data_IF_187307236846
#
_entry.id   IF_187307236846
#
_cell.length_a   1.000
_cell.length_b   1.000
_cell.length_c   1.000
_cell.angle_alpha   90.00
_cell.angle_beta   90.00
_cell.angle_gamma   90.00
#
_symmetry.space_group_name_H-M   'P 1'
#
loop_
_entity.id
_entity.type
_entity.pdbx_description
1 polymer ?
#
# COMPACT_ATOMS: atom_id res chain seq x y z
N UNK A 1 16.90 10.09 -15.42
CA UNK A 1 16.55 9.45 -13.83
C UNK A 1 15.32 10.16 -13.89
N UNK A 2 13.53 9.54 -14.10
CA UNK A 2 12.71 10.18 -13.99
C UNK A 2 12.19 10.40 -12.72
N UNK A 3 12.00 11.16 -11.71
CA UNK A 3 11.94 11.79 -10.79
C UNK A 3 10.34 10.98 -10.34
N UNK A 4 10.58 9.66 -9.74
CA UNK A 4 9.58 8.73 -8.79
C UNK A 4 8.32 9.47 -8.11
N UNK A 5 7.72 9.87 -8.44
CA UNK A 5 6.64 10.74 -7.15
C UNK A 5 6.05 10.40 -6.41
N UNK A 6 6.35 10.61 -4.64
CA UNK A 6 6.32 10.29 -3.52
C UNK A 6 5.18 9.59 -3.65
N UNK A 7 4.56 8.42 -2.73
CA UNK A 7 3.12 8.12 -2.50
C UNK A 7 2.86 8.37 -1.70
N UNK A 8 1.56 8.72 -0.94
CA UNK A 8 1.05 8.77 0.27
C UNK A 8 0.53 7.36 1.12
N UNK A 9 0.91 7.24 2.63
CA UNK A 9 -0.10 6.35 2.96
C UNK A 9 -0.23 6.83 4.36
N UNK A 10 -1.68 6.93 4.45
CA UNK A 10 -2.73 7.05 5.55
C UNK A 10 -2.66 5.98 7.13
N UNK A 11 -1.97 6.12 8.02
CA UNK A 11 -1.79 5.25 8.84
C UNK A 11 -0.96 5.45 9.87
N UNK A 12 -0.39 4.21 10.88
CA UNK A 12 0.48 4.43 12.03
C UNK A 12 1.24 3.15 11.53
N UNK A 13 2.86 3.35 11.87
CA UNK A 13 3.75 2.50 11.48
C UNK A 13 3.54 0.92 12.64
N UNK A 14 2.33 1.08 14.16
CA UNK A 14 2.69 0.42 15.10
C UNK A 14 1.00 -0.77 13.98
N UNK A 15 0.55 -0.42 13.37
CA UNK A 15 -0.66 -1.41 12.57
C UNK A 15 -0.11 -2.61 11.44
N UNK A 16 -0.29 -3.70 12.05
CA UNK A 16 0.19 -4.61 10.76
C UNK A 16 -0.19 -4.74 9.68
N UNK A 17 -1.44 -4.05 9.61
CA UNK A 17 -1.82 -3.47 7.95
C UNK A 17 -0.89 -2.30 7.01
N UNK A 18 -0.60 -1.35 7.98
CA UNK A 18 0.02 -0.56 7.59
C UNK A 18 1.76 -1.21 7.14
N UNK A 19 2.10 -1.70 8.22
CA UNK A 19 3.65 -2.61 7.92
C UNK A 19 3.76 -3.36 6.42
N UNK A 20 2.43 -3.93 6.47
CA UNK A 20 2.68 -4.71 5.23
C UNK A 20 2.77 -3.65 3.78
N UNK A 21 2.17 -2.45 3.91
CA UNK A 21 2.20 -1.78 2.79
C UNK A 21 3.35 -1.09 2.32
N UNK A 22 3.94 -0.96 3.71
CA UNK A 22 5.26 -0.16 4.28
C UNK A 22 6.67 -0.94 3.51
N UNK A 23 6.46 -2.44 3.69
CA UNK A 23 7.36 -3.20 3.65
C UNK A 23 7.54 -3.73 1.97
N UNK A 24 6.44 -4.01 1.28
CA UNK A 24 6.36 -3.82 0.10
C UNK A 24 6.92 -2.40 -1.01
N UNK A 25 6.29 -1.17 -0.26
CA UNK A 25 7.25 -0.31 -1.08
C UNK A 25 8.23 -0.31 -1.05
N UNK A 26 9.23 -0.28 0.61
CA UNK A 26 10.38 -0.63 0.93
C UNK A 26 11.36 -1.29 -0.27
N UNK A 27 10.70 -3.11 -0.26
CA UNK A 27 11.23 -4.08 -0.97
C UNK A 27 11.30 -3.71 -2.73
N UNK A 28 10.17 -2.67 -3.13
CA UNK A 28 9.80 -2.26 -4.17
C UNK A 28 11.03 -0.84 -4.25
N UNK A 29 11.51 -0.03 -3.14
CA UNK A 29 12.32 1.02 -3.81
C UNK A 29 11.52 1.95 -3.80
N UNK A 30 9.81 2.54 -3.66
CA UNK A 30 9.28 2.92 -3.87
C UNK A 30 9.13 3.82 -2.73
N UNK A 31 9.45 5.29 -3.08
CA UNK A 31 9.39 6.49 -1.77
C UNK A 31 8.12 6.90 -0.94
N UNK A 32 7.91 6.73 0.05
CA UNK A 32 6.48 6.96 0.67
C UNK A 32 6.82 8.19 1.29
N UNK A 33 5.38 9.02 1.98
CA UNK A 33 5.33 9.59 3.28
C UNK A 33 4.58 9.17 3.67
N UNK A 34 4.50 9.12 5.42
CA UNK A 34 3.08 8.66 6.36
C UNK A 34 2.54 9.94 6.67
N UNK A 35 1.46 9.84 6.70
CA UNK A 35 0.52 11.08 7.25
C UNK A 35 0.05 9.96 8.41
N UNK A 36 0.27 10.19 10.10
CA UNK A 36 0.02 9.73 10.87
C UNK A 36 -1.56 10.29 11.27
N UNK A 37 -2.34 10.07 10.56
CA UNK A 37 -3.65 10.29 11.23
C UNK A 37 -4.40 9.09 11.89
N UNK A 38 -4.45 9.23 13.26
CA UNK A 38 -5.59 8.53 14.20
C UNK A 38 -6.63 7.80 13.77
N UNK A 39 -6.94 6.73 13.84
CA UNK A 39 -8.48 6.41 13.07
C UNK A 39 -9.28 6.78 14.49
N UNK A 40 -10.52 6.99 14.27
CA UNK A 40 -11.35 7.71 15.12
C UNK A 40 -11.14 9.22 15.67
N UNK A 41 -10.36 9.82 14.87
CA UNK A 41 -10.20 11.55 15.34
C UNK A 41 -10.29 12.34 14.16
N UNK A 42 -10.32 11.54 12.47
CA UNK A 42 -10.55 11.35 11.28
C UNK A 42 -12.32 12.53 10.72
N UNK A 43 -11.68 14.08 10.37
CA UNK A 43 -12.75 14.62 9.99
C UNK A 43 -13.81 13.68 8.98
N UNK A 44 -14.67 14.43 8.38
CA UNK A 44 -15.75 14.18 7.53
C UNK A 44 -14.31 13.69 6.04
N UNK A 45 -13.08 14.09 5.97
CA UNK A 45 -12.67 13.97 5.29
C UNK A 45 -12.20 13.02 4.93
N UNK A 46 -11.51 12.05 6.06
CA UNK A 46 -10.87 10.62 5.92
C UNK A 46 -12.19 9.56 5.78
N UNK A 47 -13.18 10.13 6.05
CA UNK A 47 -14.27 9.09 5.54
C UNK A 47 -14.64 8.92 4.06
N UNK A 48 -14.28 10.42 3.93
CA UNK A 48 -14.35 10.36 1.73
C UNK A 48 -12.84 9.65 1.41
N UNK A 49 -11.92 9.31 1.98
CA UNK A 49 -11.09 8.23 1.75
C UNK A 49 -10.76 7.08 1.90
N UNK A 50 -11.39 6.28 2.83
CA UNK A 50 -12.00 5.09 3.54
C UNK A 50 -13.22 5.88 4.15
N UNK A 51 -14.12 5.38 3.05
CA UNK A 51 -15.69 4.99 3.56
C UNK A 51 -15.40 3.95 4.87
N UNK A 52 -14.91 2.94 5.00
CA UNK A 52 -15.02 2.17 6.06
C UNK A 52 -14.53 2.68 7.49
N UNK A 53 -13.47 3.42 7.26
CA UNK A 53 -12.67 4.50 8.08
C UNK A 53 -11.75 3.32 8.31
N UNK A 54 -10.84 2.20 7.72
CA UNK A 54 -9.85 1.33 8.06
C UNK A 54 -8.70 2.35 8.01
N UNK A 55 -7.67 1.59 8.04
CA UNK A 55 -6.17 1.92 7.58
C UNK A 55 -5.46 0.44 7.21
N UNK A 56 -4.95 0.69 6.40
CA UNK A 56 -3.88 1.75 5.85
C UNK A 56 -4.90 2.47 4.45
N UNK A 57 -4.59 3.56 4.56
CA UNK A 57 -5.25 4.44 2.85
C UNK A 57 -3.60 4.84 2.11
N UNK A 58 -3.87 3.84 0.90
CA UNK A 58 -2.91 4.62 0.26
C UNK A 58 -3.45 5.14 -1.20
N UNK A 59 -2.41 6.34 -1.29
CA UNK A 59 -3.13 7.62 -2.22
C UNK A 59 -1.78 7.57 -3.35
N UNK A 60 -2.04 7.88 -4.68
CA UNK A 60 -0.74 8.19 -5.72
C UNK A 60 -1.71 8.60 -6.52
N UNK A 61 -1.21 8.79 -8.01
CA UNK A 61 -1.52 9.69 -9.06
C UNK A 61 -2.83 9.06 -9.62
N UNK A 62 -3.47 8.23 -9.83
CA UNK A 62 -4.24 7.42 -10.04
C UNK A 62 -4.98 6.77 -9.22
N UNK A 63 -4.78 6.60 -8.05
CA UNK A 63 -6.07 6.11 -7.25
C UNK A 63 -6.04 6.22 -5.93
N UNK A 64 -7.15 6.17 -5.02
CA UNK A 64 -6.72 6.23 -3.59
C UNK A 64 -7.37 4.61 -3.59
N UNK A 65 -6.97 3.84 -2.50
CA UNK A 65 -7.31 2.01 -2.13
C UNK A 65 -6.81 2.45 -0.56
N UNK A 66 -7.87 1.54 -0.07
CA UNK A 66 -7.93 0.49 1.25
C UNK A 66 -8.04 -0.93 1.11
N UNK A 67 -7.70 -1.62 2.28
CA UNK A 67 -7.08 -3.00 2.24
C UNK A 67 -5.60 -2.81 1.93
N UNK A 68 -4.88 -3.12 2.85
CA UNK A 68 -3.50 -3.73 3.01
C UNK A 68 -3.36 -5.11 1.32
N UNK A 69 -3.93 -5.64 1.62
CA UNK A 69 -3.53 -6.99 0.05
C UNK A 69 -4.02 -6.59 -0.97
N UNK A 70 -5.29 -5.48 -1.16
CA UNK A 70 -6.00 -4.80 -2.78
C UNK A 70 -4.45 -3.72 -2.68
N UNK A 71 -4.19 -3.40 -1.69
CA UNK A 71 -2.74 -2.29 -1.92
C UNK A 71 -1.31 -2.58 -2.78
N UNK A 72 -1.38 -3.85 -1.51
CA UNK A 72 -0.28 -4.64 -2.29
C UNK A 72 -0.40 -5.31 -3.56
N UNK A 73 -1.33 -6.24 -3.93
CA UNK A 73 -1.40 -6.49 -5.43
C UNK A 73 -1.87 -5.24 -6.25
N UNK A 74 -2.13 -4.34 -5.83
CA UNK A 74 -2.45 -2.96 -6.88
C UNK A 74 -0.57 -2.58 -7.44
N UNK A 75 0.51 -2.37 -6.22
CA UNK A 75 1.71 -2.10 -6.61
C UNK A 75 2.33 -2.92 -7.38
N UNK A 76 1.81 -4.65 -7.21
CA UNK A 76 2.97 -5.45 -8.16
C UNK A 76 2.29 -5.14 -9.71
N UNK A 77 1.49 -5.14 -9.80
CA UNK A 77 0.75 -4.57 -10.98
C UNK A 77 1.22 -3.72 -11.90
N UNK A 78 1.16 -2.05 -11.03
CA UNK A 78 1.51 -1.50 -11.80
C UNK A 78 3.18 -1.05 -11.69
N UNK A 79 3.98 -1.84 -10.36
CA UNK A 79 5.40 -1.48 -10.36
C UNK A 79 6.24 -3.20 -10.99
N UNK A 80 6.08 -4.02 -12.20
CA UNK A 80 6.18 -5.24 -12.53
C UNK A 80 7.72 -4.96 -12.78
N UNK A 81 7.67 -6.93 -12.22
CA UNK A 81 9.41 -7.13 -12.34
C UNK A 81 10.50 -6.91 -13.12
N UNK A 82 9.78 -6.01 -14.56
CA UNK A 82 10.38 -5.91 -15.35
C UNK A 82 11.53 -4.99 -15.00
N UNK A 83 11.15 -3.58 -13.97
CA UNK A 83 11.51 -2.51 -13.46
C UNK A 83 11.90 -2.55 -11.64
N UNK A 84 10.77 -3.32 -11.44
CA UNK A 84 10.86 -3.48 -9.74
C UNK A 84 11.50 -5.02 -9.63
N UNK A 85 11.23 -5.14 -7.91
CA UNK A 85 11.62 -6.42 -7.09
C UNK A 85 9.85 -6.97 -7.40
N UNK A 86 9.77 -7.80 -7.58
CA UNK A 86 8.41 -8.98 -7.27
C UNK A 86 8.58 -9.24 -5.84
N UNK A 87 7.31 -9.23 -5.36
CA UNK A 87 6.86 -9.22 -3.85
C UNK A 87 6.59 -10.82 -3.97
N UNK A 88 5.78 -10.97 -5.04
CA UNK A 88 5.38 -12.42 -4.88
C UNK A 88 5.80 -13.67 -5.83
N UNK A 89 5.84 -14.62 -5.56
CA UNK A 89 6.55 -15.90 -6.68
C UNK A 89 5.77 -15.89 -7.70
N UNK A 90 6.14 -16.10 -9.11
CA UNK A 90 5.75 -16.49 -10.23
C UNK A 90 5.11 -17.47 -10.78
N UNK A 91 5.15 -18.80 -9.47
CA UNK A 91 4.53 -19.89 -9.57
C UNK A 91 2.99 -19.41 -9.06
N UNK A 92 1.61 -19.62 -9.72
CA UNK A 92 0.60 -19.67 -9.35
C UNK A 92 -0.12 -20.10 -7.78
N UNK A 93 0.59 -21.51 -7.96
CA UNK A 93 -0.07 -22.11 -6.78
C UNK A 93 0.79 -21.24 -5.30
N UNK A 94 2.49 -21.25 -5.56
CA UNK A 94 2.85 -20.56 -4.31
C UNK A 94 2.45 -18.99 -4.08
N UNK A 95 1.90 -18.51 -5.04
CA UNK A 95 1.67 -17.10 -4.79
C UNK A 95 0.60 -16.81 -4.00
N UNK A 96 -0.65 -17.85 -4.54
CA UNK A 96 -1.98 -17.99 -3.61
C UNK A 96 -1.37 -18.10 -2.03
N UNK A 97 -0.55 -19.17 -1.79
CA UNK A 97 -0.26 -19.46 -0.69
C UNK A 97 0.38 -18.18 -0.16
N UNK A 98 1.23 -17.68 -0.55
CA UNK A 98 2.13 -16.46 -0.35
C UNK A 98 0.89 -15.33 0.46
N UNK A 99 -0.28 -15.25 -0.58
CA UNK A 99 -1.09 -14.15 -0.18
C UNK A 99 -2.28 -14.62 0.41
N UNK A 100 -2.22 -16.06 0.78
CA UNK A 100 -3.37 -16.94 1.92
C UNK A 100 -3.46 -16.15 3.42
N UNK A 101 -2.06 -15.21 4.00
CA UNK A 101 -2.03 -14.59 5.22
C UNK A 101 -2.27 -12.80 5.15
#
# INVERSE_FOLDING_TARGET
>A
MSHMNKVRIVGSYLSPYVRKVLVCLSIKGIPYEIDPIIPFYGNEEFSKLSPLRRIPVFTDDKVTLCDSSVICQYLEDRYPSSNFVSIYPNDIVNRAKAKMV
#
